data_IF_457768318120
#
_entry.id   IF_457768318120
#
_cell.length_a   1.000
_cell.length_b   1.000
_cell.length_c   1.000
_cell.angle_alpha   90.00
_cell.angle_beta   90.00
_cell.angle_gamma   90.00
#
_symmetry.space_group_name_H-M   'P 1'
#
loop_
_entity.id
_entity.type
_entity.pdbx_description
1 polymer ?
#
# COMPACT_ATOMS: atom_id res chain seq x y z
N UNK A 1 -10.62 -10.72 62.50
CA UNK A 1 -11.90 -10.38 61.54
C UNK A 1 -12.72 -9.59 60.92
N UNK A 2 -12.81 -8.63 59.58
CA UNK A 2 -11.99 -8.25 58.22
C UNK A 2 -11.44 -7.15 58.14
N UNK A 3 -10.69 -7.30 57.14
CA UNK A 3 -9.96 -5.93 56.77
C UNK A 3 -10.76 -5.20 55.56
N UNK A 4 -10.41 -3.85 55.51
CA UNK A 4 -10.30 -2.75 54.29
C UNK A 4 -11.04 -3.16 53.20
N UNK A 5 -11.89 -2.97 52.48
CA UNK A 5 -10.87 -1.58 51.57
C UNK A 5 -11.66 -0.66 50.96
N UNK A 6 -11.28 0.72 50.66
CA UNK A 6 -11.70 1.78 49.97
C UNK A 6 -11.00 1.58 48.44
N UNK A 7 -12.30 1.56 47.93
CA UNK A 7 -12.44 1.17 46.06
C UNK A 7 -11.57 2.95 45.67
N UNK A 8 -10.28 2.70 45.17
CA UNK A 8 -9.52 4.22 44.46
C UNK A 8 -10.03 3.64 43.12
N UNK A 9 -10.98 4.32 42.93
CA UNK A 9 -11.63 4.52 40.87
C UNK A 9 -9.84 4.44 40.38
N UNK A 10 -9.20 3.71 39.75
CA UNK A 10 -8.24 3.70 38.86
C UNK A 10 -8.64 4.26 37.52
N UNK A 11 -8.49 5.90 37.66
CA UNK A 11 -8.70 6.42 36.40
C UNK A 11 -7.55 6.01 35.12
N UNK A 12 -8.35 5.11 34.15
CA UNK A 12 -7.53 4.71 32.77
C UNK A 12 -7.40 5.43 32.10
N UNK A 13 -6.24 6.04 32.09
CA UNK A 13 -5.21 7.17 31.40
C UNK A 13 -4.89 6.21 30.20
N UNK A 14 -5.94 6.12 28.98
CA UNK A 14 -5.55 5.64 27.99
C UNK A 14 -4.32 6.17 27.15
N UNK A 15 -2.75 5.68 26.93
CA UNK A 15 -1.53 6.04 26.35
C UNK A 15 -2.29 6.49 25.23
N UNK A 16 -1.62 7.99 25.11
CA UNK A 16 -1.31 9.03 24.10
C UNK A 16 -0.26 8.86 22.72
N UNK A 17 0.22 7.36 23.05
CA UNK A 17 0.93 6.87 22.25
C UNK A 17 0.87 5.82 20.97
N UNK A 18 -0.21 4.96 21.18
CA UNK A 18 -0.89 4.19 20.49
C UNK A 18 -1.77 4.93 18.96
N UNK A 19 -1.95 6.22 19.07
CA UNK A 19 -2.32 6.76 17.46
C UNK A 19 -1.85 7.15 16.74
N UNK A 20 -0.54 7.23 17.04
CA UNK A 20 0.39 7.92 15.92
C UNK A 20 0.48 7.22 15.06
N UNK A 21 1.42 5.80 15.44
CA UNK A 21 1.84 4.68 14.25
C UNK A 21 1.09 4.36 13.87
N UNK A 22 0.00 3.81 14.47
CA UNK A 22 -1.22 3.47 13.33
C UNK A 22 -2.01 4.28 12.50
N UNK A 23 -1.51 5.75 12.37
CA UNK A 23 -2.36 6.33 11.59
C UNK A 23 -1.31 6.46 10.45
N UNK A 24 0.04 6.65 10.67
CA UNK A 24 1.12 6.52 9.83
C UNK A 24 1.19 5.46 8.82
N UNK A 25 0.99 4.21 9.43
CA UNK A 25 0.89 2.91 8.96
C UNK A 25 -0.55 2.39 7.65
N UNK A 26 -1.40 2.99 8.19
CA UNK A 26 -2.23 3.39 7.27
C UNK A 26 -2.31 4.08 6.09
N UNK A 27 -1.68 5.75 6.44
CA UNK A 27 -1.39 6.80 5.39
C UNK A 27 -0.44 6.17 4.28
N UNK A 28 0.28 5.24 4.80
CA UNK A 28 1.66 4.46 4.06
C UNK A 28 0.91 3.59 3.31
N UNK A 29 0.13 2.57 3.74
CA UNK A 29 -1.34 1.62 2.88
C UNK A 29 -1.74 2.24 1.66
N UNK A 30 -2.60 3.36 2.27
CA UNK A 30 -3.46 3.97 1.28
C UNK A 30 -2.72 4.25 0.11
N UNK A 31 -1.59 5.39 0.69
CA UNK A 31 -0.89 5.94 -0.96
C UNK A 31 0.35 5.02 -1.44
N UNK A 32 0.65 3.58 -1.05
CA UNK A 32 0.75 2.45 -1.83
C UNK A 32 -0.15 1.73 -2.84
N UNK A 33 -1.46 1.69 -2.23
CA UNK A 33 -2.84 0.88 -2.74
C UNK A 33 -3.03 2.36 -4.21
N UNK A 34 -3.26 3.33 -3.57
CA UNK A 34 -3.51 4.18 -4.86
C UNK A 34 -2.20 4.50 -5.89
N UNK A 35 -0.98 4.27 -5.93
CA UNK A 35 0.25 3.63 -6.67
C UNK A 35 0.05 2.71 -7.61
N UNK A 36 -0.49 1.69 -7.10
CA UNK A 36 -0.69 0.05 -7.32
C UNK A 36 -1.95 0.45 -8.58
N UNK A 37 -2.90 1.07 -7.97
CA UNK A 37 -3.74 1.42 -9.19
C UNK A 37 -3.30 2.08 -10.51
N UNK A 38 -2.55 3.16 -10.07
CA UNK A 38 -2.09 3.96 -11.12
C UNK A 38 -0.44 3.09 -12.24
N UNK A 39 -0.65 1.87 -11.90
CA UNK A 39 0.54 1.61 -12.31
C UNK A 39 -0.46 0.51 -13.17
N UNK A 40 -1.11 -0.44 -12.70
CA UNK A 40 -1.99 -1.21 -13.49
C UNK A 40 -2.99 -0.45 -14.64
N UNK A 41 -3.54 0.53 -14.32
CA UNK A 41 -3.68 1.27 -15.47
C UNK A 41 -2.69 1.91 -16.40
N UNK A 42 -1.90 1.99 -15.98
CA UNK A 42 -0.62 2.21 -16.91
C UNK A 42 -0.15 1.17 -17.89
N UNK A 43 0.11 -0.02 -16.74
CA UNK A 43 0.44 -1.21 -17.48
C UNK A 43 -0.79 -1.58 -18.70
N UNK A 44 -2.05 -1.68 -18.39
CA UNK A 44 -2.92 -1.61 -19.50
C UNK A 44 -3.14 -1.12 -20.53
N UNK A 45 -2.91 0.44 -20.11
CA UNK A 45 -2.74 1.19 -21.59
C UNK A 45 -1.79 1.35 -22.21
N UNK A 46 -0.41 1.16 -22.18
CA UNK A 46 0.47 0.78 -22.82
C UNK A 46 -0.05 -0.58 -23.56
N UNK A 47 -0.56 -2.07 -22.86
CA UNK A 47 -0.46 -3.19 -23.67
C UNK A 47 -1.64 -2.74 -24.60
N UNK A 48 -2.45 -2.24 -24.73
CA UNK A 48 -3.68 -1.93 -25.09
C UNK A 48 -3.40 -1.12 -26.96
N UNK A 49 -2.40 -0.35 -26.71
CA UNK A 49 -1.13 0.78 -27.18
C UNK A 49 -0.78 -0.10 -28.19
N UNK A 50 0.01 -1.20 -27.14
CA UNK A 50 0.87 -1.99 -27.96
C UNK A 50 0.22 -2.90 -29.07
N UNK A 51 -0.95 -3.07 -28.81
CA UNK A 51 -1.89 -4.23 -29.63
C UNK A 51 -2.37 -3.34 -31.00
N UNK A 52 -2.89 -1.98 -30.56
CA UNK A 52 -3.24 -1.44 -31.81
C UNK A 52 -2.41 -0.64 -32.55
N UNK A 53 -0.84 -0.48 -32.61
CA UNK A 53 0.10 0.04 -33.34
C UNK A 53 0.76 -1.02 -33.99
N UNK A 54 0.69 -0.85 -35.56
CA UNK A 54 1.52 -1.12 -36.56
C UNK A 54 3.17 -0.95 -36.48
N UNK A 55 3.42 0.04 -35.87
CA UNK A 55 4.93 0.53 -35.94
C UNK A 55 6.03 -0.38 -34.72
N UNK A 56 6.55 -0.90 -35.68
CA UNK A 56 7.52 -2.07 -34.54
C UNK A 56 8.15 -1.73 -33.47
N UNK A 57 9.00 -0.56 -33.90
CA UNK A 57 9.60 0.25 -32.55
C UNK A 57 8.66 0.71 -31.68
N UNK A 58 7.54 1.19 -31.76
CA UNK A 58 6.55 1.79 -30.73
C UNK A 58 6.09 1.00 -30.10
N UNK A 59 5.32 -0.21 -30.75
CA UNK A 59 5.31 -1.87 -30.06
C UNK A 59 6.00 -1.70 -29.51
N UNK A 60 7.39 -2.29 -29.75
CA UNK A 60 8.44 -3.14 -28.59
C UNK A 60 8.77 -1.85 -27.64
N UNK A 61 8.65 -0.76 -27.70
CA UNK A 61 8.80 0.25 -26.23
C UNK A 61 7.42 0.49 -25.53
N UNK A 62 6.41 0.25 -25.86
CA UNK A 62 5.32 0.12 -25.01
C UNK A 62 5.11 -1.28 -24.82
N UNK A 63 5.40 -2.17 -24.90
CA UNK A 63 5.99 -3.48 -24.29
C UNK A 63 7.09 -3.74 -23.19
N UNK A 64 8.15 -2.82 -23.63
CA UNK A 64 8.88 -2.81 -22.51
C UNK A 64 8.25 -2.11 -21.45
N UNK A 65 7.89 -0.46 -21.40
CA UNK A 65 7.26 0.12 -20.18
C UNK A 65 5.92 -0.63 -19.36
N UNK A 66 5.24 -1.18 -20.13
CA UNK A 66 4.62 -2.55 -19.58
C UNK A 66 4.86 -3.50 -18.83
N UNK A 67 5.98 -3.88 -19.41
CA UNK A 67 6.87 -5.07 -18.26
C UNK A 67 7.55 -4.62 -17.19
N UNK A 68 7.96 -3.08 -17.09
CA UNK A 68 8.91 -2.23 -16.38
C UNK A 68 7.43 -2.11 -15.30
N UNK A 69 6.73 -1.70 -15.90
CA UNK A 69 5.27 -1.30 -14.69
C UNK A 69 4.53 -2.29 -13.83
N UNK A 70 4.98 -3.79 -14.36
CA UNK A 70 4.71 -5.24 -14.09
C UNK A 70 5.57 -5.45 -13.15
N UNK A 71 6.56 -5.29 -12.92
CA UNK A 71 8.02 -5.78 -12.14
C UNK A 71 7.36 -4.86 -11.11
N UNK A 72 7.19 -3.32 -11.28
CA UNK A 72 6.99 -2.57 -10.32
C UNK A 72 5.46 -2.60 -9.19
N UNK A 73 4.62 -3.18 -9.91
CA UNK A 73 3.27 -3.93 -8.78
C UNK A 73 3.87 -4.93 -8.15
N UNK A 74 4.84 -6.07 -9.00
CA UNK A 74 5.20 -7.29 -7.90
C UNK A 74 5.99 -6.51 -6.62
N UNK A 75 6.59 -5.72 -7.03
CA UNK A 75 7.69 -5.48 -5.80
C UNK A 75 6.74 -4.54 -4.82
N UNK A 76 5.88 -3.63 -5.43
CA UNK A 76 5.09 -3.15 -4.30
C UNK A 76 4.57 -3.68 -3.51
N UNK A 77 3.27 -4.73 -4.51
CA UNK A 77 2.58 -5.39 -3.51
C UNK A 77 3.74 -6.89 -2.51
N UNK A 78 4.63 -6.67 -2.85
CA UNK A 78 5.59 -7.48 -1.97
C UNK A 78 5.61 -6.51 -0.40
N UNK A 79 6.30 -5.77 -0.57
CA UNK A 79 6.64 -4.77 0.09
C UNK A 79 5.08 -4.04 1.04
N UNK A 80 4.09 -4.13 0.47
CA UNK A 80 2.80 -3.84 1.17
C UNK A 80 2.35 -4.70 2.10
N UNK A 81 2.47 -6.58 1.31
CA UNK A 81 2.19 -7.39 2.38
C UNK A 81 3.50 -7.56 3.32
N UNK A 82 4.83 -7.39 3.28
CA UNK A 82 5.35 -7.49 4.42
C UNK A 82 5.05 -6.16 5.68
N UNK A 83 4.83 -5.39 5.16
CA UNK A 83 4.37 -3.76 6.53
C UNK A 83 3.43 -4.16 7.34
N UNK A 84 2.64 -5.41 6.66
CA UNK A 84 1.45 -6.16 7.55
C UNK A 84 1.71 -7.09 8.35
N UNK A 85 2.64 -7.64 8.61
CA UNK A 85 3.20 -8.63 9.04
C UNK A 85 3.89 -8.33 10.45
#
# INVERSE_FOLDING_TARGET
MTAFTTSTAAALVAPKHIHHEATHLHDTYKAVNDLLEYLYDSYNGFHSCADDINDTMLKSLFVQIASTRHQMISELTTAVQQLGQ
#
